data_IF_420565343968
#
_entry.id   IF_420565343968
#
_cell.length_a   1.000
_cell.length_b   1.000
_cell.length_c   1.000
_cell.angle_alpha   90.00
_cell.angle_beta   90.00
_cell.angle_gamma   90.00
#
_symmetry.space_group_name_H-M   'P 1'
#
loop_
_entity.id
_entity.type
_entity.pdbx_description
1 polymer ?
#
# COMPACT_ATOMS: atom_id res chain seq x y z
N UNK A 1 10.43 14.01 5.04
CA UNK A 1 11.58 13.34 5.94
C UNK A 1 13.17 14.61 6.12
N UNK A 2 13.30 15.58 5.13
CA UNK A 2 14.43 16.23 4.93
C UNK A 2 14.29 17.35 5.96
N UNK A 3 12.88 17.89 6.34
CA UNK A 3 12.05 19.18 7.03
C UNK A 3 12.05 18.69 8.30
N UNK A 4 12.99 17.07 8.90
CA UNK A 4 12.54 16.99 10.36
C UNK A 4 13.92 16.58 11.20
N UNK A 5 13.57 16.62 12.19
CA UNK A 5 14.93 16.14 13.11
C UNK A 5 14.72 16.14 14.64
N UNK A 6 15.31 15.49 15.63
CA UNK A 6 15.19 15.70 17.10
C UNK A 6 14.34 15.44 17.76
N UNK A 7 13.21 15.22 17.18
CA UNK A 7 11.68 14.65 17.92
C UNK A 7 11.31 13.86 18.94
N UNK A 8 12.59 12.95 19.21
CA UNK A 8 12.54 11.84 20.32
C UNK A 8 12.67 12.71 21.50
N UNK A 9 13.03 14.00 21.67
CA UNK A 9 13.12 14.70 22.54
C UNK A 9 11.69 15.19 23.05
N UNK A 10 10.81 15.74 22.26
CA UNK A 10 9.80 16.07 21.97
C UNK A 10 8.59 15.43 22.20
N UNK A 11 8.40 14.40 21.50
CA UNK A 11 7.52 13.13 21.30
C UNK A 11 8.19 11.62 21.27
N UNK A 12 8.43 11.91 22.98
CA UNK A 12 8.87 10.39 22.73
C UNK A 12 8.27 9.13 22.97
N UNK A 13 6.56 9.33 23.15
CA UNK A 13 6.00 8.14 22.92
C UNK A 13 5.56 7.32 21.67
N UNK A 14 5.70 8.75 20.23
CA UNK A 14 5.44 8.63 19.11
C UNK A 14 6.67 7.57 18.86
N UNK A 15 8.17 8.55 19.12
CA UNK A 15 9.13 7.90 18.78
C UNK A 15 9.09 6.72 19.26
N UNK A 16 9.11 6.27 20.35
CA UNK A 16 9.12 4.77 20.66
C UNK A 16 8.24 4.09 20.08
N UNK A 17 6.78 4.44 20.03
CA UNK A 17 5.79 3.55 19.13
C UNK A 17 6.65 3.18 17.68
N UNK A 18 6.83 4.65 16.95
CA UNK A 18 7.40 3.99 16.07
C UNK A 18 8.85 2.88 15.65
N UNK A 19 9.75 3.27 16.96
CA UNK A 19 10.49 2.48 16.77
C UNK A 19 10.27 0.78 16.95
N UNK A 20 9.64 0.67 17.90
CA UNK A 20 8.70 -0.38 18.11
C UNK A 20 7.86 -1.25 17.08
N UNK A 21 7.47 -0.35 15.75
CA UNK A 21 6.84 -0.64 14.52
C UNK A 21 7.68 -0.81 13.97
N UNK A 22 9.06 0.15 13.68
CA UNK A 22 10.00 -0.32 12.80
C UNK A 22 10.59 -1.66 13.14
N UNK A 23 11.13 -1.75 14.12
CA UNK A 23 12.02 -3.01 14.41
C UNK A 23 10.66 -4.01 14.38
N UNK A 24 9.82 -4.15 14.49
CA UNK A 24 8.74 -5.30 14.20
C UNK A 24 8.92 -5.97 12.60
N UNK A 25 9.25 -4.69 11.66
CA UNK A 25 8.85 -4.58 10.33
C UNK A 25 10.09 -5.49 9.85
N UNK A 26 11.14 -4.67 10.50
CA UNK A 26 12.32 -5.29 10.40
C UNK A 26 12.97 -6.87 10.43
N UNK A 27 11.90 -7.44 11.58
CA UNK A 27 12.01 -8.65 12.17
C UNK A 27 13.15 -8.60 13.18
N UNK A 28 13.25 -7.70 13.94
CA UNK A 28 14.17 -8.21 15.30
C UNK A 28 13.52 -9.22 16.04
N UNK A 29 14.12 -10.19 16.17
CA UNK A 29 14.11 -11.13 17.45
C UNK A 29 13.40 -10.77 18.44
N UNK A 30 12.20 -11.57 18.02
CA UNK A 30 11.09 -11.98 19.50
C UNK A 30 10.38 -10.81 19.67
N UNK A 31 9.80 -9.93 18.19
CA UNK A 31 9.03 -8.62 18.32
C UNK A 31 8.43 -9.15 17.03
N UNK A 32 6.70 -9.01 16.33
CA UNK A 32 6.13 -9.69 15.88
C UNK A 32 6.05 -9.72 14.36
N UNK A 33 6.72 -9.39 13.74
CA UNK A 33 7.49 -9.36 12.19
C UNK A 33 8.15 -10.48 11.90
N UNK A 34 9.04 -10.52 12.65
CA UNK A 34 9.81 -11.59 13.02
C UNK A 34 9.40 -13.08 12.68
N UNK A 35 8.24 -13.39 13.34
CA UNK A 35 7.53 -14.96 13.12
C UNK A 35 7.02 -14.66 11.87
N UNK A 36 6.33 -13.69 11.54
CA UNK A 36 5.55 -13.57 10.29
C UNK A 36 6.79 -14.04 8.96
N UNK A 37 7.73 -12.73 9.18
CA UNK A 37 8.95 -12.99 8.09
C UNK A 37 9.78 -14.57 7.82
N UNK A 38 10.13 -14.87 9.33
CA UNK A 38 11.28 -15.89 8.99
C UNK A 38 10.33 -17.22 8.51
N UNK A 39 9.35 -17.70 8.59
CA UNK A 39 8.43 -18.33 7.80
C UNK A 39 8.18 -17.83 6.59
N UNK A 40 8.16 -17.09 5.89
CA UNK A 40 8.46 -16.62 4.42
C UNK A 40 9.49 -16.81 3.93
N UNK A 41 10.60 -16.46 4.28
CA UNK A 41 11.83 -16.65 3.80
C UNK A 41 12.06 -18.12 4.36
N UNK A 42 11.82 -18.86 5.17
CA UNK A 42 12.06 -20.50 4.97
C UNK A 42 11.10 -21.08 3.99
N UNK A 43 10.12 -20.47 3.92
CA UNK A 43 9.67 -21.12 2.66
C UNK A 43 10.00 -21.09 1.23
N UNK A 44 10.13 -19.64 0.79
CA UNK A 44 10.71 -18.83 -0.27
C UNK A 44 12.20 -20.37 -0.27
N UNK A 45 13.04 -19.98 0.64
CA UNK A 45 14.14 -20.88 0.08
C UNK A 45 13.73 -22.26 0.29
N UNK A 46 13.43 -23.05 1.01
CA UNK A 46 12.71 -24.48 0.44
C UNK A 46 11.95 -24.72 -0.83
N UNK A 47 11.40 -23.98 -1.31
CA UNK A 47 10.84 -24.00 -2.79
C UNK A 47 12.19 -24.21 -3.83
N UNK A 48 13.28 -23.20 -3.08
CA UNK A 48 14.27 -22.96 -4.56
C UNK A 48 15.31 -24.10 -4.28
N UNK A 49 15.24 -24.83 -2.91
CA UNK A 49 16.12 -25.95 -2.98
C UNK A 49 15.49 -27.19 -4.18
N UNK A 50 14.25 -27.37 -4.09
CA UNK A 50 13.64 -28.04 -4.76
C UNK A 50 13.54 -28.07 -6.21
N UNK A 51 13.31 -26.33 -6.61
CA UNK A 51 13.33 -26.08 -8.05
C UNK A 51 14.34 -24.93 -8.52
N UNK A 52 15.57 -24.91 -8.67
CA UNK A 52 16.44 -23.65 -8.94
C UNK A 52 16.59 -22.29 -9.96
N UNK A 53 14.81 -22.29 -10.53
CA UNK A 53 14.31 -21.10 -10.66
C UNK A 53 13.83 -20.13 -9.95
N UNK A 54 13.44 -21.14 -8.41
CA UNK A 54 13.14 -20.08 -7.39
C UNK A 54 14.27 -19.69 -6.45
N UNK A 55 15.49 -19.70 -6.42
CA UNK A 55 16.79 -19.14 -6.43
C UNK A 55 16.30 -17.93 -6.60
N UNK A 56 16.12 -17.23 -7.33
CA UNK A 56 16.20 -15.56 -7.68
C UNK A 56 15.24 -15.15 -6.93
N UNK A 57 13.67 -15.59 -6.80
CA UNK A 57 12.96 -14.76 -5.91
C UNK A 57 13.49 -15.22 -4.24
N UNK A 58 14.11 -15.97 -4.21
CA UNK A 58 14.28 -16.19 -2.65
C UNK A 58 15.16 -15.30 -2.22
N UNK A 59 16.31 -14.98 -3.19
CA UNK A 59 17.78 -14.47 -3.05
C UNK A 59 17.20 -12.89 -2.88
N UNK A 60 15.82 -12.14 -3.51
CA UNK A 60 15.25 -10.95 -3.26
C UNK A 60 14.42 -10.88 -2.17
N UNK A 61 14.07 -12.08 -1.73
CA UNK A 61 13.52 -11.76 -0.52
C UNK A 61 14.55 -11.40 1.10
N UNK A 62 15.67 -12.40 0.57
CA UNK A 62 16.41 -12.05 1.75
C UNK A 62 17.23 -10.65 1.93
N UNK A 63 17.89 -10.38 0.25
CA UNK A 63 18.34 -8.52 -0.03
C UNK A 63 17.09 -7.80 0.20
N UNK A 64 15.65 -7.43 0.11
CA UNK A 64 14.23 -6.97 0.85
C UNK A 64 14.44 -6.84 1.69
N UNK A 65 14.73 -8.19 2.77
CA UNK A 65 14.73 -8.17 4.31
C UNK A 65 15.90 -7.29 4.93
N UNK A 66 16.87 -7.14 3.89
CA UNK A 66 18.18 -6.14 4.21
C UNK A 66 17.58 -4.19 3.68
N UNK A 67 16.91 -4.35 3.03
CA UNK A 67 16.60 -2.96 2.47
C UNK A 67 15.28 -2.52 3.18
N UNK A 68 14.65 -3.68 3.75
CA UNK A 68 13.71 -3.23 4.96
C UNK A 68 14.07 -2.84 6.38
N UNK A 69 14.87 -3.24 7.03
CA UNK A 69 15.71 -2.50 8.00
C UNK A 69 16.55 -1.40 7.53
N UNK A 70 16.91 -1.13 6.11
CA UNK A 70 17.85 -0.13 5.76
C UNK A 70 16.43 1.58 5.79
N UNK A 71 15.88 0.88 5.08
CA UNK A 71 14.76 2.26 5.23
C UNK A 71 14.20 2.48 6.36
N UNK A 72 13.57 1.40 6.80
CA UNK A 72 12.94 1.94 8.16
C UNK A 72 13.77 2.48 9.15
N UNK A 73 15.04 2.05 9.28
CA UNK A 73 16.14 2.98 10.05
C UNK A 73 16.38 4.40 9.71
N UNK A 74 16.32 4.53 8.53
CA UNK A 74 16.80 5.88 8.08
C UNK A 74 15.47 6.52 8.06
N UNK A 75 14.39 6.14 8.26
CA UNK A 75 13.13 6.88 8.31
C UNK A 75 13.06 7.19 9.72
N UNK A 76 13.49 6.28 10.59
CA UNK A 76 13.39 7.13 12.17
C UNK A 76 14.48 7.77 12.16
N UNK A 77 15.76 7.72 11.87
CA UNK A 77 16.89 8.62 12.18
C UNK A 77 16.00 10.16 11.49
N UNK A 78 15.97 10.21 10.13
CA UNK A 78 15.86 11.23 9.82
C UNK A 78 14.51 12.05 11.06
N UNK A 79 14.01 11.26 11.06
CA UNK A 79 12.45 11.89 11.54
C UNK A 79 12.61 12.08 13.72
N UNK A 80 13.21 11.54 13.83
CA UNK A 80 13.70 11.31 15.67
C UNK A 80 14.54 11.65 16.24
N UNK A 81 15.92 11.26 15.21
CA UNK A 81 17.18 11.50 15.80
C UNK A 81 17.81 12.46 15.05
N UNK A 82 19.07 12.89 14.82
CA UNK A 82 20.04 14.55 14.69
C UNK A 82 19.37 15.15 15.02
N UNK A 83 19.74 16.61 14.95
CA UNK A 83 19.33 18.13 15.27
C UNK A 83 18.12 18.51 14.31
N UNK A 84 17.25 19.65 14.81
CA UNK A 84 16.25 19.55 14.42
C UNK A 84 16.62 20.52 12.80
N UNK A 85 15.85 20.27 11.49
CA UNK A 85 16.69 20.91 10.17
C UNK A 85 15.55 22.55 10.24
N UNK A 86 15.04 22.79 10.68
CA UNK A 86 13.92 23.44 10.37
C UNK A 86 13.37 24.45 11.73
N UNK A 87 13.15 25.25 11.96
CA UNK A 87 12.41 26.02 13.38
C UNK A 87 10.97 25.63 13.67
N UNK A 88 10.48 25.11 12.21
CA UNK A 88 8.97 24.48 12.79
C UNK A 88 9.39 23.14 13.42
N UNK A 89 10.26 22.80 13.13
CA UNK A 89 10.21 21.13 13.89
C UNK A 89 10.94 21.45 15.07
N UNK A 90 11.80 22.42 15.50
CA UNK A 90 12.28 22.95 16.92
C UNK A 90 11.03 22.87 17.85
N UNK A 91 10.02 23.64 17.30
CA UNK A 91 8.47 24.33 18.35
C UNK A 91 7.57 23.23 18.34
N UNK A 92 7.42 21.80 17.70
CA UNK A 92 6.63 20.98 17.74
C UNK A 92 6.44 20.29 19.11
N UNK A 93 5.30 19.90 19.54
CA UNK A 93 4.79 19.23 20.35
C UNK A 93 3.67 18.86 20.29
N UNK A 94 3.16 17.45 20.98
CA UNK A 94 1.92 16.65 20.96
C UNK A 94 0.92 17.25 21.16
N UNK A 95 0.09 17.57 19.86
CA UNK A 95 -1.11 18.73 19.90
C UNK A 95 -2.28 17.92 20.73
N UNK A 96 -2.47 16.39 20.96
CA UNK A 96 -3.92 15.68 21.53
C UNK A 96 -3.41 14.63 22.35
N UNK A 97 -3.70 14.14 23.15
CA UNK A 97 -3.70 12.84 23.99
C UNK A 97 -4.49 11.52 23.33
N UNK A 98 -5.30 12.20 22.49
CA UNK A 98 -6.05 10.89 21.94
C UNK A 98 -5.37 9.95 21.32
N UNK A 99 -4.64 10.36 20.15
CA UNK A 99 -3.81 9.49 19.66
C UNK A 99 -2.89 8.99 20.03
N UNK A 100 -2.32 9.13 21.30
CA UNK A 100 -1.43 8.45 22.48
C UNK A 100 -1.81 7.39 22.57
N UNK A 101 -3.35 7.01 23.30
CA UNK A 101 -4.06 5.61 23.92
C UNK A 101 -3.96 4.40 22.67
N UNK A 102 -4.23 4.51 21.31
CA UNK A 102 -4.03 3.83 20.53
C UNK A 102 -2.70 3.25 20.20
N UNK A 103 -1.67 4.23 19.86
CA UNK A 103 -0.54 4.16 19.82
C UNK A 103 0.15 2.87 20.49
N UNK A 104 0.18 3.50 22.28
CA UNK A 104 0.43 2.70 23.56
C UNK A 104 -0.12 0.99 22.88
N UNK A 105 -1.24 1.16 23.32
CA UNK A 105 -2.15 -0.36 22.83
C UNK A 105 -1.20 -1.06 21.98
N UNK A 106 -1.16 -0.40 20.69
CA UNK A 106 -0.39 -0.96 19.08
C UNK A 106 0.76 -1.48 19.62
N UNK A 107 2.05 -0.82 20.38
CA UNK A 107 3.24 -0.73 20.50
C UNK A 107 3.07 -1.83 21.74
N UNK A 108 2.21 -2.22 22.62
CA UNK A 108 1.88 -2.79 23.67
C UNK A 108 1.76 -4.99 22.80
N UNK A 109 0.99 -4.49 21.56
CA UNK A 109 0.56 -5.67 20.87
C UNK A 109 1.35 -6.03 20.05
N UNK A 110 2.14 -5.33 19.63
CA UNK A 110 3.29 -5.81 18.77
C UNK A 110 4.43 -6.27 20.13
N UNK A 111 4.99 -6.14 20.88
CA UNK A 111 6.11 -6.02 21.47
C UNK A 111 5.26 -8.25 22.57
N UNK A 112 4.27 -7.35 22.58
CA UNK A 112 3.36 -9.72 23.15
C UNK A 112 3.30 -9.78 22.16
N UNK A 113 3.40 -9.78 20.89
CA UNK A 113 3.62 -10.94 19.51
C UNK A 113 4.25 -12.42 20.06
N UNK A 114 5.44 -12.08 20.78
CA UNK A 114 5.84 -13.52 21.20
C UNK A 114 4.92 -14.81 21.81
N UNK A 115 3.96 -13.92 22.89
CA UNK A 115 2.76 -14.81 22.92
C UNK A 115 1.85 -15.57 22.56
N UNK A 116 1.77 -14.29 21.37
CA UNK A 116 0.92 -14.62 19.93
C UNK A 116 1.24 -15.90 19.22
N UNK A 117 2.78 -15.89 19.17
CA UNK A 117 3.37 -16.95 18.55
C UNK A 117 3.35 -17.86 18.82
N UNK A 118 2.94 -18.35 20.22
CA UNK A 118 3.28 -19.16 21.12
C UNK A 118 2.03 -19.72 21.54
N UNK A 119 0.92 -18.87 21.14
CA UNK A 119 -0.58 -19.59 20.96
C UNK A 119 -0.97 -20.40 19.21
N UNK A 120 -0.03 -20.16 18.85
CA UNK A 120 -0.12 -20.85 17.32
C UNK A 120 -0.66 -19.92 16.58
N UNK A 121 -0.82 -18.37 16.76
CA UNK A 121 -1.18 -17.54 15.55
C UNK A 121 -0.76 -17.30 14.10
N UNK A 122 0.90 -17.98 13.97
CA UNK A 122 1.98 -18.01 12.98
C UNK A 122 1.34 -18.98 12.37
N UNK A 123 0.38 -20.22 12.68
CA UNK A 123 0.07 -20.96 12.11
C UNK A 123 -1.52 -21.19 11.77
N UNK A 124 -2.56 -20.49 12.37
CA UNK A 124 -3.65 -20.02 12.28
C UNK A 124 -3.98 -19.84 10.84
N UNK A 125 -3.51 -19.07 9.97
CA UNK A 125 -4.09 -18.85 8.85
C UNK A 125 -3.46 -20.47 7.65
N UNK A 126 -1.99 -20.55 7.81
CA UNK A 126 -1.79 -22.02 6.84
C UNK A 126 -2.56 -23.16 6.90
N UNK A 127 -2.44 -23.42 8.05
CA UNK A 127 -2.50 -25.29 8.80
C UNK A 127 -4.24 -25.53 9.63
N UNK A 128 -5.49 -26.12 8.65
CA UNK A 128 -6.51 -26.42 9.40
C UNK A 128 -5.94 -27.28 10.44
N UNK A 129 -5.36 -28.00 11.42
CA UNK A 129 -4.70 -28.60 11.82
C UNK A 129 -4.30 -28.07 13.46
N UNK A 130 -3.85 -26.65 13.17
CA UNK A 130 -3.69 -25.39 14.24
C UNK A 130 -4.96 -24.97 14.82
N UNK A 131 -5.65 -25.58 15.05
CA UNK A 131 -7.06 -24.37 16.08
C UNK A 131 -5.82 -23.27 16.88
N UNK A 132 -6.62 -22.25 17.00
CA UNK A 132 -6.50 -21.01 17.84
C UNK A 132 -6.75 -21.58 19.45
N UNK A 133 -5.83 -21.69 20.33
CA UNK A 133 -5.87 -22.68 21.75
C UNK A 133 -5.55 -23.50 21.31
N UNK A 134 -4.74 -24.82 21.03
CA UNK A 134 -5.06 -26.20 20.99
C UNK A 134 -3.99 -26.70 22.36
N UNK A 135 -4.56 -27.57 22.88
CA UNK A 135 -4.00 -28.50 24.05
C UNK A 135 -2.85 -27.73 24.69
N UNK A 136 -1.78 -27.67 24.20
CA UNK A 136 -0.57 -27.33 24.69
C UNK A 136 -0.63 -26.17 25.10
N UNK A 137 0.48 -26.44 26.15
CA UNK A 137 0.71 -25.42 27.45
C UNK A 137 1.32 -24.07 26.94
N UNK A 138 0.70 -22.93 26.52
CA UNK A 138 1.55 -21.81 26.10
C UNK A 138 2.80 -21.88 26.38
N UNK A 139 3.38 -22.29 27.26
CA UNK A 139 5.14 -22.18 27.49
C UNK A 139 5.53 -23.20 26.57
N UNK A 140 4.99 -24.42 26.20
CA UNK A 140 5.59 -25.60 25.27
C UNK A 140 5.15 -24.64 23.79
N UNK A 141 4.13 -24.45 23.03
CA UNK A 141 4.15 -23.35 22.62
C UNK A 141 5.08 -22.41 22.48
N UNK A 142 5.38 -21.49 22.90
CA UNK A 142 6.67 -20.51 22.84
C UNK A 142 7.96 -21.34 23.00
N UNK A 143 7.96 -22.73 23.47
CA UNK A 143 9.62 -23.30 23.37
C UNK A 143 9.20 -23.77 21.62
N UNK A 144 8.34 -24.40 21.39
CA UNK A 144 8.55 -24.68 19.82
C UNK A 144 8.69 -23.36 19.17
N UNK A 145 8.04 -22.57 18.98
CA UNK A 145 8.21 -21.70 17.74
C UNK A 145 9.77 -21.17 18.19
N UNK A 146 10.32 -21.19 19.52
CA UNK A 146 11.97 -20.67 19.67
C UNK A 146 12.56 -21.69 18.86
N UNK A 147 12.44 -22.94 19.18
CA UNK A 147 13.19 -24.26 18.71
C UNK A 147 13.24 -24.35 17.44
N UNK A 148 11.89 -24.21 16.59
CA UNK A 148 11.78 -24.20 15.40
C UNK A 148 12.66 -22.69 14.46
N UNK A 149 12.53 -21.43 15.40
CA UNK A 149 12.87 -20.12 14.39
C UNK A 149 14.73 -20.14 14.68
N UNK A 150 15.06 -20.52 15.98
CA UNK A 150 16.26 -20.44 16.44
C UNK A 150 17.29 -21.52 16.34
N UNK A 151 16.92 -22.69 16.57
CA UNK A 151 16.86 -24.12 16.61
C UNK A 151 16.69 -25.06 15.70
N UNK A 152 16.76 -24.65 14.38
CA UNK A 152 16.01 -25.70 14.06
C UNK A 152 16.94 -26.76 13.07
N UNK A 153 16.46 -28.01 12.74
CA UNK A 153 16.74 -29.30 13.37
C UNK A 153 17.71 -29.43 11.42
N UNK A 154 17.61 -28.65 10.57
CA UNK A 154 17.88 -28.72 9.07
C UNK A 154 19.70 -27.31 9.79
N UNK A 155 20.57 -27.19 9.74
CA UNK A 155 21.56 -26.48 9.29
C UNK A 155 21.59 -25.24 8.13
N UNK A 156 20.88 -25.61 7.28
CA UNK A 156 20.52 -24.96 5.64
C UNK A 156 19.67 -23.51 6.44
N UNK A 157 18.68 -23.81 7.26
CA UNK A 157 17.20 -23.33 7.65
C UNK A 157 18.30 -22.63 8.18
N UNK A 158 18.38 -23.10 9.46
CA UNK A 158 19.01 -22.23 10.11
C UNK A 158 19.82 -21.35 10.22
N UNK A 159 20.95 -21.38 9.75
CA UNK A 159 22.10 -20.44 8.81
C UNK A 159 21.21 -19.33 8.21
N UNK A 160 20.56 -19.65 7.20
CA UNK A 160 19.36 -18.64 6.29
C UNK A 160 18.72 -18.08 7.61
N UNK A 161 18.32 -17.99 8.29
CA UNK A 161 17.68 -17.34 9.38
C UNK A 161 18.12 -16.86 10.13
N UNK A 162 19.45 -16.92 10.58
CA UNK A 162 20.76 -16.04 11.19
C UNK A 162 20.93 -15.05 9.99
N UNK A 163 20.96 -15.14 8.61
CA UNK A 163 21.61 -14.54 7.50
C UNK A 163 20.23 -13.78 7.50
N UNK A 164 19.06 -13.92 7.61
CA UNK A 164 18.13 -13.22 7.14
C UNK A 164 17.95 -11.86 8.81
N UNK A 165 18.48 -12.71 9.97
CA UNK A 165 18.44 -11.95 11.18
C UNK A 165 19.56 -10.54 10.67
N UNK A 166 20.80 -10.99 10.49
CA UNK A 166 21.89 -10.03 10.16
C UNK A 166 21.77 -9.36 9.09
N UNK A 167 21.45 -9.51 7.88
CA UNK A 167 20.72 -8.75 6.91
C UNK A 167 19.35 -7.54 7.44
N UNK A 168 18.38 -7.66 7.86
CA UNK A 168 16.93 -7.28 8.15
C UNK A 168 17.67 -6.48 9.54
N UNK A 169 18.15 -6.88 10.51
CA UNK A 169 17.94 -6.20 11.83
C UNK A 169 19.85 -5.61 12.20
N UNK A 170 21.05 -6.04 11.51
CA UNK A 170 22.21 -5.65 11.85
C UNK A 170 22.58 -4.60 10.54
N UNK A 171 22.53 -5.27 9.72
CA UNK A 171 23.08 -4.86 8.49
C UNK A 171 22.64 -3.25 8.13
N UNK A 172 21.14 -4.00 7.92
CA UNK A 172 20.56 -3.01 6.72
C UNK A 172 20.64 -1.18 7.59
N UNK A 173 20.04 -1.62 9.40
CA UNK A 173 19.82 -0.34 10.35
C UNK A 173 21.52 0.25 10.75
N UNK A 174 22.07 -0.50 10.68
CA UNK A 174 24.03 -0.28 10.64
C UNK A 174 23.96 0.45 9.44
N UNK A 175 23.96 0.28 8.48
CA UNK A 175 24.34 1.21 6.98
C UNK A 175 23.60 2.28 7.39
N UNK A 176 22.44 2.16 7.94
CA UNK A 176 21.73 3.46 8.13
C UNK A 176 22.05 4.56 9.24
N UNK A 177 22.49 3.78 10.15
CA UNK A 177 23.22 4.65 11.48
C UNK A 177 24.69 5.35 10.67
N UNK A 178 25.17 5.21 9.55
CA UNK A 178 26.52 5.11 8.98
C UNK A 178 26.18 5.82 8.29
N UNK A 179 25.21 6.26 7.90
CA UNK A 179 24.74 7.10 6.60
C UNK A 179 23.99 8.05 7.37
N UNK A 180 23.01 8.38 8.05
CA UNK A 180 21.44 9.61 8.45
C UNK A 180 22.12 9.66 9.94
N UNK A 181 23.05 8.57 11.10
CA UNK A 181 22.80 9.12 12.24
C UNK A 181 23.26 10.39 12.48
N UNK A 182 23.41 10.31 13.79
CA UNK A 182 23.44 12.23 14.81
C UNK A 182 22.85 12.11 16.03
N UNK A 183 23.79 13.03 16.20
CA UNK A 183 23.44 13.07 18.17
C UNK A 183 21.78 14.71 18.16
N UNK A 184 21.41 14.43 19.31
CA UNK A 184 20.47 15.55 19.28
C UNK A 184 21.06 16.48 19.86
N UNK A 185 20.87 17.51 19.51
CA UNK A 185 20.36 19.21 19.58
C UNK A 185 21.22 19.30 21.35
N UNK A 186 22.50 19.76 21.43
CA UNK A 186 23.03 20.30 22.59
C UNK A 186 22.26 20.78 23.66
N UNK A 187 22.40 19.72 25.30
CA UNK A 187 20.74 20.57 26.09
C UNK A 187 19.44 20.22 25.83
N UNK A 188 19.17 18.80 24.85
CA UNK A 188 18.06 18.77 24.60
C UNK A 188 18.38 16.84 24.93
N UNK A 189 17.89 15.92 26.05
CA UNK A 189 17.92 15.24 26.28
C UNK A 189 16.58 13.57 26.25
N UNK A 190 16.68 12.49 25.33
CA UNK A 190 15.11 11.60 25.42
C UNK A 190 15.46 11.07 26.73
N UNK A 191 13.81 10.21 26.68
CA UNK A 191 14.13 9.40 27.78
C UNK A 191 14.97 8.43 27.78
N UNK A 192 14.60 7.77 29.20
CA UNK A 192 15.82 6.66 29.48
C UNK A 192 15.57 5.65 28.48
N UNK A 193 14.57 5.06 28.03
CA UNK A 193 14.35 3.75 26.80
C UNK A 193 15.17 3.97 25.88
N UNK A 194 15.02 5.24 25.48
CA UNK A 194 15.69 5.85 23.74
C UNK A 194 17.12 6.21 23.85
N UNK A 195 17.98 6.52 25.41
CA UNK A 195 19.10 6.51 25.62
C UNK A 195 19.99 5.57 24.59
N UNK A 196 19.44 4.44 24.52
CA UNK A 196 20.97 3.24 23.93
C UNK A 196 20.68 3.48 22.56
N UNK A 197 19.76 3.08 22.16
CA UNK A 197 19.30 3.89 20.57
C UNK A 197 20.24 5.07 20.02
N UNK A 198 19.46 6.18 20.35
CA UNK A 198 20.53 7.16 20.20
C UNK A 198 21.49 7.30 20.18
N UNK A 199 22.22 6.79 21.26
CA UNK A 199 23.77 6.54 21.55
C UNK A 199 24.52 5.75 21.01
N UNK A 200 24.11 4.31 20.45
CA UNK A 200 24.16 3.69 19.48
C UNK A 200 24.51 4.11 17.77
N UNK A 201 23.53 5.09 17.65
CA UNK A 201 23.52 5.77 16.49
C UNK A 201 24.45 6.62 16.38
N UNK A 202 25.03 7.45 17.31
CA UNK A 202 25.52 8.68 17.40
C UNK A 202 27.20 7.91 17.69
N UNK A 203 27.59 6.77 17.94
CA UNK A 203 28.32 5.60 18.11
C UNK A 203 28.94 5.02 16.25
N UNK A 204 27.90 4.94 16.07
CA UNK A 204 27.93 4.01 14.54
C UNK A 204 28.52 5.17 13.73
N UNK A 205 28.01 6.35 13.91
CA UNK A 205 28.36 7.61 13.06
C UNK A 205 29.62 7.57 12.75
N UNK A 206 30.09 8.34 14.14
CA UNK A 206 31.29 9.18 14.42
C UNK A 206 32.51 7.86 14.33
N UNK A 207 31.77 6.34 13.95
CA UNK A 207 32.87 5.25 13.70
C UNK A 207 32.92 5.38 11.80
N UNK A 208 32.11 5.03 11.48
CA UNK A 208 32.09 4.28 10.26
C UNK A 208 31.84 6.04 9.51
N UNK A 209 31.18 6.81 9.27
CA UNK A 209 30.72 8.03 8.78
C UNK A 209 30.92 7.57 7.27
N UNK A 210 29.75 7.45 6.18
CA UNK A 210 30.25 6.90 5.03
C UNK A 210 29.90 8.13 4.13
N UNK A 211 30.57 8.57 3.20
CA UNK A 211 29.96 9.60 2.02
C UNK A 211 29.30 8.46 1.06
N UNK A 212 28.09 9.06 0.18
CA UNK A 212 27.27 8.37 -0.66
C UNK A 212 26.95 9.30 -1.33
N UNK A 213 27.59 10.29 -1.55
CA UNK A 213 27.64 11.56 -2.80
C UNK A 213 27.53 10.96 -3.87
N UNK A 214 28.35 9.81 -4.39
CA UNK A 214 28.83 9.59 -5.54
C UNK A 214 27.31 8.79 -6.00
N UNK A 215 26.94 7.82 -5.34
CA UNK A 215 25.52 7.20 -5.26
C UNK A 215 24.39 7.76 -5.37
N UNK A 216 24.02 8.98 -4.64
CA UNK A 216 23.11 10.06 -4.51
C UNK A 216 22.83 11.07 -6.12
N UNK A 217 24.09 11.24 -6.51
CA UNK A 217 23.94 11.73 -7.88
C UNK A 217 24.25 10.75 -8.93
N UNK A 218 24.15 9.52 -8.98
CA UNK A 218 23.98 8.72 -10.12
C UNK A 218 22.53 8.41 -10.54
N UNK A 219 22.71 8.23 -12.10
CA UNK A 219 21.44 8.12 -12.79
C UNK A 219 19.97 7.04 -12.10
N UNK A 220 20.82 6.36 -11.45
CA UNK A 220 19.52 4.83 -11.10
C UNK A 220 18.97 6.20 -9.53
N UNK A 221 19.78 6.80 -9.02
CA UNK A 221 19.07 7.14 -7.87
C UNK A 221 17.94 8.57 -8.83
N UNK A 222 18.40 9.13 -9.17
CA UNK A 222 18.04 9.90 -10.05
C UNK A 222 15.99 9.42 -10.46
N UNK A 223 16.15 7.87 -11.32
CA UNK A 223 15.65 7.07 -11.59
C UNK A 223 14.45 6.22 -10.26
N UNK A 224 15.35 5.82 -9.37
CA UNK A 224 14.39 5.48 -8.38
C UNK A 224 13.48 6.99 -7.13
N UNK A 225 14.18 8.32 -7.60
CA UNK A 225 13.18 9.50 -6.97
C UNK A 225 12.20 9.60 -8.15
N UNK A 226 12.66 9.03 -9.10
CA UNK A 226 10.96 9.12 -10.19
C UNK A 226 10.48 8.05 -10.24
N UNK A 227 10.57 7.09 -9.19
CA UNK A 227 9.59 6.14 -9.20
C UNK A 227 10.04 4.55 -10.01
N UNK A 228 10.80 4.70 -10.75
CA UNK A 228 11.46 4.04 -11.92
C UNK A 228 10.64 4.47 -13.43
N UNK A 229 9.95 6.09 -13.02
CA UNK A 229 9.25 6.60 -14.35
C UNK A 229 7.93 5.60 -14.50
N UNK A 230 7.94 4.31 -13.64
CA UNK A 230 6.55 3.49 -13.76
C UNK A 230 5.39 4.22 -14.12
N UNK A 231 4.95 5.17 -12.82
CA UNK A 231 4.26 5.78 -13.15
C UNK A 231 3.70 6.79 -14.07
N UNK A 232 4.84 7.26 -14.79
CA UNK A 232 4.87 8.42 -16.16
C UNK A 232 4.26 7.70 -17.18
N UNK A 233 5.08 6.00 -17.59
CA UNK A 233 5.07 5.10 -18.44
C UNK A 233 3.43 4.89 -18.35
N UNK A 234 3.06 4.62 -17.48
CA UNK A 234 1.57 3.91 -16.42
C UNK A 234 0.63 4.78 -17.33
N UNK A 235 0.34 6.30 -16.81
CA UNK A 235 -0.03 7.54 -17.15
C UNK A 235 -0.05 7.81 -18.72
N UNK A 236 1.13 7.70 -19.34
CA UNK A 236 0.56 8.11 -21.03
C UNK A 236 0.04 6.62 -21.22
N UNK A 237 0.27 5.38 -21.36
CA UNK A 237 -0.40 4.66 -21.84
C UNK A 237 -1.98 4.91 -21.41
N UNK A 238 -2.33 4.84 -19.99
CA UNK A 238 -3.80 5.14 -19.49
C UNK A 238 -4.34 6.63 -20.28
N UNK A 239 -4.09 7.34 -20.51
CA UNK A 239 -4.03 8.50 -21.15
C UNK A 239 -4.68 8.13 -22.01
N UNK A 240 -3.44 7.82 -23.22
CA UNK A 240 -4.04 7.17 -24.68
C UNK A 240 -5.53 6.30 -24.96
N UNK A 241 -5.57 5.29 -23.83
CA UNK A 241 -6.25 4.09 -23.93
C UNK A 241 -7.65 4.82 -23.60
N UNK A 242 -7.48 5.44 -21.94
CA UNK A 242 -9.17 5.57 -21.68
C UNK A 242 -9.66 7.18 -22.38
N UNK A 243 -8.61 8.33 -22.72
CA UNK A 243 -8.81 9.78 -23.60
C UNK A 243 -9.48 9.26 -25.20
N UNK A 244 -8.61 8.04 -25.60
CA UNK A 244 -9.21 7.14 -26.98
C UNK A 244 -10.77 6.87 -26.68
N UNK A 245 -10.72 5.77 -25.85
CA UNK A 245 -12.43 5.00 -25.79
C UNK A 245 -13.39 6.43 -25.62
N UNK A 246 -12.64 7.30 -24.57
CA UNK A 246 -13.52 8.52 -23.95
C UNK A 246 -14.47 8.74 -25.38
N UNK A 247 -13.30 9.61 -26.06
CA UNK A 247 -13.38 10.31 -26.89
C UNK A 247 -14.58 9.68 -28.48
N UNK A 248 -14.06 8.39 -28.04
CA UNK A 248 -15.01 7.33 -29.29
C UNK A 248 -16.77 7.69 -28.58
N UNK A 249 -16.72 7.20 -27.28
CA UNK A 249 -18.07 6.95 -26.40
C UNK A 249 -18.65 8.88 -26.63
N UNK A 250 -17.91 9.59 -26.66
CA UNK A 250 -18.75 11.17 -26.89
C UNK A 250 -19.27 11.33 -27.99
N UNK A 251 -18.27 10.51 -29.31
CA UNK A 251 -18.97 10.42 -30.93
C UNK A 251 -19.75 9.84 -31.04
N UNK A 252 -19.78 8.66 -30.38
CA UNK A 252 -21.17 7.69 -30.58
C UNK A 252 -22.52 8.27 -29.55
N UNK A 253 -21.98 9.15 -28.44
CA UNK A 253 -23.21 9.91 -28.24
C UNK A 253 -23.86 11.26 -29.18
N UNK A 254 -23.24 11.68 -29.52
CA UNK A 254 -23.81 12.91 -30.35
C UNK A 254 -23.86 12.65 -31.47
N UNK A 255 -23.73 10.94 -32.07
CA UNK A 255 -23.88 10.87 -33.62
C UNK A 255 -25.40 10.09 -33.30
N UNK A 256 -25.34 9.01 -32.55
CA UNK A 256 -26.26 7.89 -32.55
C UNK A 256 -27.43 8.37 -31.66
N UNK A 257 -27.17 8.61 -30.19
CA UNK A 257 -28.27 8.54 -29.49
C UNK A 257 -28.49 10.27 -29.51
N UNK A 258 -27.96 11.72 -29.59
CA UNK A 258 -28.93 13.20 -29.89
C UNK A 258 -28.76 12.41 -31.21
N UNK A 259 -28.66 11.78 -32.56
CA UNK A 259 -28.75 11.86 -33.73
C UNK A 259 -30.43 11.51 -33.68
N UNK A 260 -30.63 10.29 -32.84
CA UNK A 260 -31.57 9.41 -32.87
C UNK A 260 -33.22 10.51 -32.39
N UNK A 261 -33.00 11.08 -31.49
CA UNK A 261 -33.41 11.88 -30.79
C UNK A 261 -34.01 13.40 -31.70
N UNK A 262 -32.75 13.60 -32.19
CA UNK A 262 -33.39 14.67 -33.29
C UNK A 262 -34.25 14.20 -34.48
N UNK A 263 -34.03 13.08 -34.50
CA UNK A 263 -34.90 11.86 -35.85
C UNK A 263 -36.08 11.81 -35.57
N UNK A 264 -36.35 11.46 -34.03
CA UNK A 264 -37.78 11.36 -33.43
C UNK A 264 -38.32 12.76 -33.96
N UNK A 265 -37.80 13.96 -32.94
CA UNK A 265 -38.50 15.52 -32.77
C UNK A 265 -39.10 15.75 -34.14
N UNK A 266 -37.86 15.91 -34.74
CA UNK A 266 -38.16 16.32 -36.87
C UNK A 266 -39.09 15.25 -37.78
N UNK A 267 -39.31 13.91 -37.43
CA UNK A 267 -40.30 13.21 -37.47
C UNK A 267 -41.56 13.58 -37.09
N UNK A 268 -41.62 13.95 -35.68
CA UNK A 268 -43.09 14.39 -34.80
C UNK A 268 -43.57 15.01 -35.73
N UNK A 269 -42.53 16.67 -36.04
CA UNK A 269 -43.49 17.92 -36.31
C UNK A 269 -43.39 17.83 -37.73
N UNK A 270 -42.56 16.91 -38.51
CA UNK A 270 -43.16 16.64 -40.25
C UNK A 270 -44.24 16.14 -40.18
N UNK A 271 -44.66 14.81 -39.12
CA UNK A 271 -46.01 14.57 -39.16
C UNK A 271 -47.22 15.35 -38.88
N UNK A 272 -47.04 15.93 -38.15
CA UNK A 272 -47.68 17.46 -37.02
C UNK A 272 -48.42 18.08 -38.18
N UNK A 273 -47.04 18.50 -38.65
CA UNK A 273 -46.85 19.25 -40.11
C UNK A 273 -47.87 19.05 -41.33
N UNK A 274 -48.35 18.28 -41.77
CA UNK A 274 -48.60 16.74 -42.55
C UNK A 274 -50.12 16.63 -41.94
N UNK A 275 -50.44 16.12 -40.49
CA UNK A 275 -51.93 16.23 -40.07
C UNK A 275 -52.40 17.47 -40.01
N UNK A 276 -51.92 18.76 -39.53
CA UNK A 276 -52.96 19.73 -39.86
C UNK A 276 -52.97 20.32 -41.25
N UNK A 277 -52.39 20.23 -42.52
CA UNK A 277 -52.51 20.48 -43.74
C UNK A 277 -53.56 19.51 -44.04
N UNK A 278 -54.12 18.56 -43.48
CA UNK A 278 -55.63 17.68 -43.64
C UNK A 278 -56.82 18.09 -43.00
N UNK A 279 -56.21 19.15 -42.27
CA UNK A 279 -57.50 20.43 -41.46
C UNK A 279 -57.30 21.30 -42.24
N UNK A 280 -58.43 21.37 -43.53
CA UNK A 280 -58.57 22.53 -43.93
C UNK A 280 -59.71 23.65 -43.76
N UNK A 281 -60.85 23.52 -42.53
CA UNK A 281 -61.40 24.07 -41.94
C UNK A 281 -62.62 24.20 -42.66
N UNK A 282 -63.02 23.98 -43.94
CA UNK A 282 -63.91 23.35 -45.04
C UNK A 282 -65.06 22.25 -44.11
N UNK A 283 -66.30 22.90 -44.18
CA UNK A 283 -67.23 21.92 -43.80
C UNK A 283 -68.04 20.99 -44.48
N UNK A 284 -67.33 21.01 -46.44
CA UNK A 284 -67.51 20.29 -46.96
C UNK A 284 -66.07 18.85 -47.10
N UNK A 285 -64.88 19.29 -46.92
CA UNK A 285 -64.38 18.25 -47.20
C UNK A 285 -64.29 17.72 -45.80
N UNK A 286 -64.57 18.28 -44.60
CA UNK A 286 -64.93 17.42 -43.70
C UNK A 286 -66.15 16.10 -44.01
N UNK A 287 -67.28 16.45 -44.26
CA UNK A 287 -68.13 15.64 -44.90
C UNK A 287 -67.49 14.61 -45.58
N UNK A 288 -66.94 15.07 -46.86
CA UNK A 288 -66.00 14.30 -47.68
C UNK A 288 -64.76 13.29 -47.11
N UNK A 289 -64.21 13.40 -46.34
CA UNK A 289 -63.50 12.41 -45.32
C UNK A 289 -64.09 11.44 -44.60
N UNK A 290 -65.49 11.85 -44.21
CA UNK A 290 -65.94 11.17 -43.04
C UNK A 290 -66.61 9.68 -44.33
N UNK A 291 -67.06 10.21 -45.44
CA UNK A 291 -68.03 9.71 -46.43
C UNK A 291 -66.61 8.36 -46.77
N UNK A 292 -65.48 8.65 -47.35
CA UNK A 292 -64.42 7.97 -47.95
C UNK A 292 -63.85 7.23 -46.21
N UNK A 293 -63.85 7.56 -45.44
CA UNK A 293 -63.40 6.36 -44.13
C UNK A 293 -64.12 5.78 -43.99
N UNK A 294 -66.02 5.72 -43.78
CA UNK A 294 -67.13 4.64 -43.72
C UNK A 294 -67.17 3.29 -45.02
N UNK A 295 -66.65 4.25 -46.20
CA UNK A 295 -66.39 3.65 -47.36
C UNK A 295 -65.36 2.67 -47.40
N UNK A 296 -64.25 2.74 -46.94
CA UNK A 296 -62.88 2.24 -46.43
C UNK A 296 -62.76 1.33 -44.92
N UNK A 297 -63.67 1.62 -44.14
CA UNK A 297 -63.73 0.71 -42.96
C UNK A 297 -64.83 -0.35 -43.65
N UNK A 298 -65.46 -0.31 -44.74
CA UNK A 298 -66.84 -1.31 -45.13
C UNK A 298 -65.91 -2.14 -45.56
N UNK A 299 -64.86 -1.94 -46.56
CA UNK A 299 -64.05 -2.90 -47.32
C UNK A 299 -63.13 -3.36 -46.75
N UNK A 300 -62.67 -3.02 -45.28
CA UNK A 300 -61.31 -3.73 -44.61
C UNK A 300 -62.37 -4.52 -44.00
N UNK A 301 -63.57 -4.36 -43.34
CA UNK A 301 -64.13 -5.40 -42.22
C UNK A 301 -65.08 -7.11 -43.46
N UNK A 302 -65.55 -5.90 -44.73
CA UNK A 302 -65.53 -7.19 -45.90
C UNK A 302 -64.70 -8.19 -46.59
N UNK A 303 -63.55 -7.10 -46.22
CA UNK A 303 -62.14 -8.37 -46.77
C UNK A 303 -61.96 -7.91 -49.06
N UNK A 304 -62.07 -6.61 -48.68
CA UNK A 304 -61.95 -6.61 -50.48
C UNK A 304 -61.08 -5.55 -50.68
N UNK A 305 -60.12 -5.60 -49.50
CA UNK A 305 -59.20 -4.96 -49.79
C UNK A 305 -57.64 -5.87 -49.72
#
# INVERSE_FOLDING_TARGET
MENMGGLASKMPITATAMLVGSASIMGLPLIGGFWSKEGIIANAWRVAQDDPRFLLPAMCVLIGAGMTGFYMSRMWLKTFAGKPNNEVAAHVGPTNNWIKTPLFILTFVSLSSVFLAGMGFTHWAPDENYAFMQEKSLVDGIIYEMQHAFANSDAYFFIITYIAIAMGAVAGPGLAMALYGGKLEDGESAKPWMTPVISLNAWVMNRFNFDNSAFAESTLAVALQNRLYIDHYYDMAMIKIVAGLSNKAAQADSDVIDGTIKTIETGSQSLSTVVRSLTTGSARDYILMVAVGMLAIFMLVWGVA
#
